data_IF_973565785533
#
_entry.id   IF_973565785533
#
_cell.length_a   1.000
_cell.length_b   1.000
_cell.length_c   1.000
_cell.angle_alpha   90.00
_cell.angle_beta   90.00
_cell.angle_gamma   90.00
#
_symmetry.space_group_name_H-M   'P 1'
#
loop_
_entity.id
_entity.type
_entity.pdbx_description
1 polymer ?
#
# COMPACT_ATOMS: atom_id res chain seq x y z
N UNK A 1 -16.90 22.50 1.10
CA UNK A 1 -16.91 22.01 -0.30
C UNK A 1 -16.62 20.32 -0.03
N UNK A 2 -17.14 19.75 -1.02
CA UNK A 2 -16.72 18.80 -1.65
C UNK A 2 -15.42 18.37 -2.41
N UNK A 3 -14.65 17.57 -1.78
CA UNK A 3 -13.53 17.09 -2.68
C UNK A 3 -13.57 16.01 -3.87
N UNK A 4 -13.60 16.36 -4.69
CA UNK A 4 -13.64 15.12 -6.08
C UNK A 4 -12.14 14.48 -5.91
N UNK A 5 -12.50 13.34 -6.41
CA UNK A 5 -11.08 12.75 -6.84
C UNK A 5 -11.18 12.30 -8.07
N UNK A 6 -10.19 12.06 -8.92
CA UNK A 6 -10.12 11.18 -9.91
C UNK A 6 -9.36 10.07 -9.45
N UNK A 7 -10.35 8.68 -10.63
CA UNK A 7 -9.68 7.42 -9.89
C UNK A 7 -9.43 6.69 -11.17
N UNK A 8 -8.10 5.77 -10.96
CA UNK A 8 -7.43 5.33 -11.73
C UNK A 8 -6.99 3.77 -11.51
N UNK A 9 -7.01 2.67 -12.05
CA UNK A 9 -6.75 1.50 -12.10
C UNK A 9 -5.49 1.04 -12.93
N UNK A 10 -4.60 0.54 -12.07
CA UNK A 10 -3.13 0.23 -12.79
C UNK A 10 -3.12 -1.60 -12.42
N UNK A 11 -2.74 -2.61 -13.50
CA UNK A 11 -2.49 -3.74 -13.37
C UNK A 11 -0.81 -3.44 -13.71
N UNK A 12 0.07 -3.82 -12.97
CA UNK A 12 1.33 -4.35 -12.55
C UNK A 12 1.79 -5.30 -12.74
N UNK A 13 2.61 -5.44 -13.51
CA UNK A 13 3.56 -7.29 -13.16
C UNK A 13 4.91 -6.82 -12.40
N UNK A 14 5.79 -7.48 -11.85
CA UNK A 14 6.87 -7.91 -10.93
C UNK A 14 7.78 -6.49 -11.35
N UNK A 15 7.84 -6.69 -12.81
CA UNK A 15 8.95 -5.90 -13.18
C UNK A 15 8.59 -4.08 -13.69
N UNK A 16 7.31 -4.08 -13.23
CA UNK A 16 6.35 -2.89 -13.39
C UNK A 16 6.51 -1.74 -12.31
N UNK A 17 7.72 -1.88 -11.62
CA UNK A 17 7.52 -0.82 -10.17
C UNK A 17 7.83 0.55 -10.50
N UNK A 18 8.29 0.98 -11.29
CA UNK A 18 8.41 1.88 -12.16
C UNK A 18 7.12 2.88 -12.45
N UNK A 19 6.13 1.82 -13.08
CA UNK A 19 4.97 2.44 -13.08
C UNK A 19 4.00 2.74 -12.50
N UNK A 20 4.25 1.98 -11.20
CA UNK A 20 3.66 2.66 -9.48
C UNK A 20 4.60 3.93 -8.95
N UNK A 21 5.64 3.96 -8.87
CA UNK A 21 6.63 4.72 -8.71
C UNK A 21 5.72 6.05 -9.41
N UNK A 22 6.08 5.94 -10.60
CA UNK A 22 5.37 6.86 -11.44
C UNK A 22 3.91 7.62 -10.71
N UNK A 23 3.22 7.13 -10.19
CA UNK A 23 1.47 7.29 -9.85
C UNK A 23 1.84 7.55 -8.13
N UNK A 24 3.01 7.41 -7.52
CA UNK A 24 3.15 8.01 -6.45
C UNK A 24 3.64 9.63 -6.62
N UNK A 25 4.76 9.81 -7.58
CA UNK A 25 4.59 10.99 -8.04
C UNK A 25 3.71 11.82 -8.07
N UNK A 26 2.38 11.45 -9.44
CA UNK A 26 1.21 11.71 -9.71
C UNK A 26 0.60 12.40 -7.29
N UNK A 27 0.43 11.29 -6.99
CA UNK A 27 0.14 11.63 -5.82
C UNK A 27 0.30 12.77 -4.96
N UNK A 28 1.73 12.62 -5.02
CA UNK A 28 2.45 13.77 -3.87
C UNK A 28 2.52 15.26 -4.57
N UNK A 29 2.19 15.20 -6.09
CA UNK A 29 2.41 16.37 -6.68
C UNK A 29 0.55 17.09 -6.73
N UNK A 30 -0.25 16.22 -6.37
CA UNK A 30 -1.65 16.75 -6.71
C UNK A 30 -2.55 16.39 -5.53
N UNK A 31 -1.94 15.98 -4.62
CA UNK A 31 -2.81 14.87 -2.98
C UNK A 31 -3.66 13.94 -4.11
N UNK A 32 -3.57 13.10 -2.99
CA UNK A 32 -4.73 11.85 -3.13
C UNK A 32 -4.42 10.62 -2.65
N UNK A 33 -3.75 9.35 -3.01
CA UNK A 33 -3.55 8.29 -2.29
C UNK A 33 -3.35 6.93 -3.23
N UNK A 34 -2.63 5.81 -3.09
CA UNK A 34 -2.71 5.15 -3.93
C UNK A 34 -2.83 3.53 -3.07
N UNK A 35 -3.62 2.63 -3.38
CA UNK A 35 -3.56 1.27 -2.58
C UNK A 35 -2.70 0.50 -3.54
N UNK A 36 -2.42 -0.37 -3.27
CA UNK A 36 -1.51 -1.64 -4.12
C UNK A 36 -1.58 -3.11 -3.66
N UNK A 37 -2.71 -4.09 -4.24
CA UNK A 37 -2.62 -4.96 -3.95
C UNK A 37 -2.57 -6.49 -4.54
N UNK A 38 -1.85 -7.01 -4.23
CA UNK A 38 -1.45 -8.67 -5.23
C UNK A 38 -2.53 -9.20 -5.42
N UNK A 39 -2.46 -9.53 -6.98
CA UNK A 39 -3.61 -10.86 -7.21
C UNK A 39 -3.71 -11.78 -6.79
N UNK A 40 -5.12 -12.04 -6.44
CA UNK A 40 -5.09 -13.33 -5.72
C UNK A 40 -6.55 -13.79 -6.58
N UNK A 41 -6.00 -15.45 -7.15
CA UNK A 41 -7.11 -15.77 -7.65
C UNK A 41 -8.52 -15.85 -6.88
N UNK A 42 -9.67 -15.85 -7.26
CA UNK A 42 -11.47 -15.55 -7.13
C UNK A 42 -11.53 -16.37 -6.37
N UNK A 43 -11.55 -18.09 -6.49
CA UNK A 43 -11.52 -19.20 -6.02
C UNK A 43 -10.88 -19.48 -5.04
N UNK A 44 -9.63 -19.06 -4.71
CA UNK A 44 -9.47 -19.07 -3.40
C UNK A 44 -9.90 -17.61 -2.55
N UNK A 45 -10.40 -16.53 -2.91
CA UNK A 45 -11.22 -16.02 -1.89
C UNK A 45 -11.91 -16.76 -1.18
N UNK A 46 -11.63 -17.19 0.38
CA UNK A 46 -12.96 -17.19 1.14
C UNK A 46 -13.97 -16.18 0.76
N UNK A 47 -14.87 -16.06 0.68
CA UNK A 47 -15.62 -15.43 0.63
C UNK A 47 -16.17 -14.97 1.69
N UNK A 48 -15.78 -13.78 2.00
CA UNK A 48 -16.71 -12.50 2.88
C UNK A 48 -17.28 -11.33 2.06
N UNK A 49 -18.81 -11.04 1.81
CA UNK A 49 -19.18 -10.27 1.30
C UNK A 49 -18.42 -9.25 1.33
N UNK A 50 -17.85 -8.13 0.67
CA UNK A 50 -17.98 -6.57 0.62
C UNK A 50 -17.48 -6.36 1.79
N UNK A 51 -17.48 -4.98 1.50
CA UNK A 51 -17.11 -3.91 2.88
C UNK A 51 -17.61 -4.15 4.48
N UNK A 52 -17.29 -5.85 4.55
CA UNK A 52 -16.75 -6.10 6.17
C UNK A 52 -16.13 -6.87 6.45
N UNK A 53 -14.46 -6.69 5.70
CA UNK A 53 -13.37 -7.69 6.37
C UNK A 53 -12.80 -6.70 7.29
N UNK A 54 -13.12 -4.85 7.36
CA UNK A 54 -12.79 -4.81 8.41
C UNK A 54 -13.07 -5.09 10.05
N UNK A 55 -14.69 -5.73 10.46
CA UNK A 55 -14.86 -6.44 11.62
C UNK A 55 -14.33 -7.86 11.79
N UNK A 56 -13.12 -8.57 10.96
CA UNK A 56 -12.71 -9.20 11.15
C UNK A 56 -11.81 -9.11 12.57
N UNK A 57 -11.82 -10.01 13.65
CA UNK A 57 -10.67 -10.28 14.21
C UNK A 57 -9.07 -10.56 13.90
N UNK A 58 -9.10 -10.83 12.83
CA UNK A 58 -7.83 -10.47 11.95
C UNK A 58 -7.92 -9.58 10.97
N UNK A 59 -6.85 -8.97 10.30
CA UNK A 59 -6.20 -8.47 9.39
C UNK A 59 -6.76 -8.34 7.98
N UNK A 60 -6.80 -7.84 6.92
CA UNK A 60 -7.71 -8.25 5.66
C UNK A 60 -6.50 -9.35 5.05
N UNK A 61 -7.05 -10.23 4.47
CA UNK A 61 -6.57 -11.58 3.83
C UNK A 61 -5.79 -11.64 2.69
N UNK A 62 -5.89 -10.64 2.09
CA UNK A 62 -5.15 -9.59 0.86
C UNK A 62 -4.71 -8.38 1.64
N UNK A 63 -3.01 -8.27 1.94
CA UNK A 63 -2.29 -7.40 2.65
C UNK A 63 -2.57 -5.90 1.59
N UNK A 64 -3.10 -4.42 2.18
CA UNK A 64 -2.70 -3.55 1.20
C UNK A 64 -1.63 -2.84 1.78
N UNK A 65 -1.07 -2.12 0.44
CA UNK A 65 -0.18 -1.16 0.72
C UNK A 65 -0.80 0.05 0.42
N UNK A 66 -0.27 1.44 1.12
CA UNK A 66 -1.17 2.30 0.80
C UNK A 66 -0.15 3.31 0.95
N UNK A 67 -0.21 4.60 -0.12
CA UNK A 67 0.69 5.80 -0.05
C UNK A 67 -0.21 7.15 -0.26
N UNK A 68 -0.36 7.36 1.08
CA UNK A 68 -1.42 8.80 0.58
C UNK A 68 -0.40 10.18 1.25
N UNK A 69 -0.50 11.01 0.81
CA UNK A 69 -0.55 12.47 0.44
C UNK A 69 -0.98 13.81 0.82
N UNK A 70 -1.70 13.92 1.64
CA UNK A 70 -2.74 15.25 1.90
C UNK A 70 -1.87 16.13 1.93
N UNK A 71 -2.27 17.48 2.00
CA UNK A 71 -1.92 18.94 2.25
C UNK A 71 -0.54 19.32 1.94
N UNK A 72 -0.24 20.71 2.26
CA UNK A 72 0.79 21.37 2.61
C UNK A 72 2.22 20.99 3.35
N UNK A 73 1.79 20.42 4.60
CA UNK A 73 2.71 19.91 5.44
C UNK A 73 3.51 18.68 5.32
N UNK A 74 4.13 18.60 4.32
CA UNK A 74 5.57 17.16 4.36
C UNK A 74 5.65 16.00 4.90
N UNK A 75 4.79 15.54 5.07
CA UNK A 75 4.36 13.60 5.55
C UNK A 75 3.48 12.88 4.53
N UNK A 76 4.73 12.48 3.40
CA UNK A 76 4.00 11.03 2.95
C UNK A 76 3.97 10.03 3.98
N UNK A 77 2.78 9.52 4.49
CA UNK A 77 2.14 7.86 5.32
C UNK A 77 2.31 7.01 4.21
N UNK A 78 3.26 5.84 4.18
CA UNK A 78 2.97 4.88 3.79
C UNK A 78 2.53 3.86 4.93
N UNK A 79 2.03 2.92 4.28
CA UNK A 79 0.80 1.91 5.30
C UNK A 79 0.86 0.39 4.52
N UNK A 80 1.25 -0.97 5.31
CA UNK A 80 0.57 -2.25 5.04
C UNK A 80 -0.17 -2.81 6.15
N UNK A 81 -1.73 -2.92 5.62
CA UNK A 81 -2.56 -3.48 6.01
C UNK A 81 -2.14 -4.73 6.17
N UNK A 82 -2.56 -5.75 6.76
CA UNK A 82 -2.34 -7.31 6.98
C UNK A 82 -2.68 -7.89 7.81
N UNK A 83 -3.29 -9.37 7.63
CA UNK A 83 -3.88 -10.24 8.80
C UNK A 83 -3.20 -11.27 9.20
N UNK A 84 -1.49 -11.00 8.79
CA UNK A 84 -0.59 -12.06 9.45
C UNK A 84 -0.59 -11.83 10.95
N UNK A 85 -0.94 -11.50 11.75
CA UNK A 85 -0.89 -11.40 13.05
C UNK A 85 0.50 -10.90 13.62
N UNK A 86 0.92 -11.36 14.32
CA UNK A 86 2.74 -10.78 15.60
C UNK A 86 3.59 -10.73 14.49
N UNK A 87 3.42 -12.36 13.69
CA UNK A 87 5.27 -12.52 12.73
C UNK A 87 5.08 -11.51 11.78
N UNK A 88 4.53 -10.41 11.60
CA UNK A 88 4.63 -9.72 10.17
C UNK A 88 5.87 -9.43 9.71
N UNK A 89 6.29 -8.54 11.42
CA UNK A 89 7.74 -7.85 11.64
C UNK A 89 8.55 -8.68 10.78
N UNK A 90 8.91 -9.83 11.76
CA UNK A 90 9.79 -10.88 11.21
C UNK A 90 9.60 -11.59 9.89
N UNK A 91 8.76 -11.75 9.12
CA UNK A 91 8.58 -12.38 7.95
C UNK A 91 9.01 -11.16 7.08
N UNK A 92 8.84 -9.70 7.59
CA UNK A 92 9.85 -8.84 6.45
C UNK A 92 10.99 -8.76 6.72
N UNK A 93 12.06 -8.90 8.12
CA UNK A 93 13.20 -9.40 8.38
C UNK A 93 13.64 -10.24 7.86
N UNK A 94 12.96 -11.58 7.99
CA UNK A 94 13.64 -12.84 7.29
C UNK A 94 14.30 -12.96 5.60
N UNK A 95 12.67 -11.86 4.81
CA UNK A 95 12.65 -11.70 3.43
C UNK A 95 13.58 -10.42 3.34
N UNK A 96 14.41 -9.86 4.11
CA UNK A 96 14.96 -8.81 4.01
C UNK A 96 14.47 -7.57 2.98
N UNK A 97 13.40 -7.55 3.79
CA UNK A 97 12.10 -6.30 3.19
C UNK A 97 12.12 -5.51 4.43
N UNK A 98 13.15 -4.04 4.40
CA UNK A 98 13.32 -3.21 4.77
C UNK A 98 12.92 -1.73 4.50
N UNK A 99 11.68 -1.06 5.09
CA UNK A 99 11.89 0.06 5.50
C UNK A 99 12.79 1.05 5.26
N UNK A 100 13.44 2.12 4.28
CA UNK A 100 14.54 2.52 4.34
C UNK A 100 14.48 3.83 5.66
N UNK A 101 15.73 3.76 5.83
CA UNK A 101 15.93 4.32 7.57
C UNK A 101 15.49 5.92 7.72
N UNK A 102 15.58 6.51 6.77
CA UNK A 102 14.86 7.91 6.45
C UNK A 102 13.38 8.05 7.14
N UNK A 103 12.47 6.65 7.08
CA UNK A 103 11.00 6.47 7.00
C UNK A 103 10.91 6.30 8.55
N UNK A 104 9.91 7.13 9.51
CA UNK A 104 9.81 6.94 10.99
C UNK A 104 8.68 5.76 10.84
N UNK A 105 9.44 4.67 11.74
CA UNK A 105 7.64 3.85 11.91
C UNK A 105 7.23 4.95 12.77
N UNK A 106 5.48 4.77 12.54
CA UNK A 106 4.77 5.19 13.49
C UNK A 106 3.35 4.04 14.04
N UNK A 107 3.81 2.96 13.50
CA UNK A 107 2.59 2.08 14.01
C UNK A 107 3.36 0.58 13.15
N UNK A 108 3.43 -0.23 14.43
CA UNK A 108 3.95 -2.17 13.88
C UNK A 108 2.35 -2.90 15.07
N UNK A 109 0.91 -3.18 14.22
CA UNK A 109 0.09 -3.39 15.18
C UNK A 109 0.19 -4.66 14.51
N UNK A 110 -0.36 -5.89 15.14
CA UNK A 110 -0.61 -7.10 14.59
C UNK A 110 -2.06 -6.99 13.22
N UNK A 111 -3.38 -6.51 13.75
CA UNK A 111 -4.37 -6.07 12.74
C UNK A 111 -4.61 -4.97 12.25
N UNK A 112 -3.38 -3.99 12.57
CA UNK A 112 -3.72 -2.88 11.84
C UNK A 112 -2.78 -2.54 10.66
N UNK A 113 -1.84 -3.62 11.00
CA UNK A 113 -0.44 -3.21 9.98
C UNK A 113 0.56 -2.24 10.40
N UNK A 114 1.45 -1.90 9.41
CA UNK A 114 2.66 -1.14 9.66
C UNK A 114 2.20 0.63 8.97
N UNK A 115 2.22 1.42 9.62
CA UNK A 115 2.25 2.97 9.54
C UNK A 115 3.70 3.49 9.28
N UNK A 116 4.59 4.30 8.57
CA UNK A 116 5.56 4.51 8.53
C UNK A 116 5.41 6.45 7.52
N UNK A 117 5.79 7.16 8.33
CA UNK A 117 5.87 8.48 7.57
C UNK A 117 7.36 9.12 7.25
N UNK A 118 7.29 9.87 5.94
CA UNK A 118 8.78 10.29 5.52
C UNK A 118 8.56 11.30 5.10
N UNK A 119 9.19 12.68 5.08
CA UNK A 119 9.44 13.72 4.61
C UNK A 119 9.55 13.68 2.89
N UNK A 120 8.66 14.43 2.22
CA UNK A 120 8.31 14.02 1.23
C UNK A 120 9.57 14.70 -0.03
N UNK A 121 10.57 15.68 0.36
CA UNK A 121 11.74 15.48 -0.06
C UNK A 121 12.84 14.64 0.45
N UNK A 122 12.38 13.56 1.03
CA UNK A 122 13.40 12.45 1.73
C UNK A 122 12.44 11.02 0.58
N UNK A 123 11.64 11.02 0.25
CA UNK A 123 11.02 10.12 -0.02
C UNK A 123 11.70 10.07 -1.65
N UNK A 124 12.09 8.39 -1.89
CA UNK A 124 12.29 7.85 -3.19
C UNK A 124 11.24 6.88 -3.78
N UNK A 125 10.36 7.39 -4.74
CA UNK A 125 9.46 7.07 -5.08
C UNK A 125 9.41 5.39 -5.38
N UNK A 126 10.64 4.87 -6.54
CA UNK A 126 10.92 3.62 -6.63
C UNK A 126 11.29 2.69 -5.83
N UNK A 127 11.89 3.07 -4.31
CA UNK A 127 12.15 2.64 -3.39
C UNK A 127 10.45 1.91 -2.20
N UNK A 128 9.53 3.02 -2.75
CA UNK A 128 8.68 2.58 -1.91
C UNK A 128 7.45 2.14 -2.35
N UNK A 129 7.61 1.80 -4.02
CA UNK A 129 6.96 0.91 -5.06
C UNK A 129 7.44 -0.41 -5.07
N UNK A 130 9.04 -0.61 -4.97
CA UNK A 130 9.23 -2.01 -4.52
C UNK A 130 8.98 -2.57 -2.79
N UNK A 131 8.94 -1.53 -1.78
CA UNK A 131 9.01 -1.84 -0.76
C UNK A 131 7.36 -2.16 -0.59
N UNK A 132 6.32 -2.17 -1.28
CA UNK A 132 5.12 -1.85 -1.21
C UNK A 132 4.57 -3.45 -2.09
N UNK A 133 4.98 -3.53 -2.98
CA UNK A 133 4.77 -4.84 -3.63
C UNK A 133 5.73 -5.84 -3.27
N UNK A 134 6.67 -5.90 -2.62
CA UNK A 134 7.05 -7.20 -1.82
C UNK A 134 6.85 -7.29 -0.29
N UNK A 135 6.06 -6.44 0.26
CA UNK A 135 5.68 -6.67 1.51
C UNK A 135 4.76 -6.82 1.55
N UNK A 136 2.97 -6.54 0.68
CA UNK A 136 1.98 -6.66 0.40
C UNK A 136 2.11 -8.98 -0.32
N UNK A 137 3.27 -8.92 -0.94
CA UNK A 137 3.50 -10.06 -2.30
C UNK A 137 3.27 -11.00 -0.86
N UNK A 138 4.83 -11.12 0.17
CA UNK A 138 5.19 -11.45 1.35
C UNK A 138 4.17 -12.05 2.37
N UNK A 139 3.46 -10.50 2.72
CA UNK A 139 2.27 -10.61 3.45
C UNK A 139 0.78 -11.77 3.59
N UNK A 140 0.96 -11.64 2.11
CA UNK A 140 -0.25 -12.28 1.48
C UNK A 140 -0.46 -13.95 1.66
N UNK A 141 -1.15 -14.31 2.87
CA UNK A 141 -0.85 -16.08 3.62
C UNK A 141 -1.86 -16.49 2.00
N UNK A 142 -2.48 -16.17 1.38
CA UNK A 142 -2.71 -16.87 -0.44
C UNK A 142 -1.98 -16.81 -0.99
N UNK A 143 -1.70 -17.80 -1.80
CA UNK A 143 -1.26 -17.92 -3.26
C UNK A 143 -1.26 -17.34 -4.16
N UNK A 144 -0.41 -16.72 -4.73
CA UNK A 144 -0.56 -15.80 -5.44
C UNK A 144 0.72 -15.28 -6.81
N UNK A 145 0.05 -15.19 -7.94
CA UNK A 145 1.21 -15.10 -8.85
C UNK A 145 1.72 -13.15 -8.69
N UNK A 146 2.93 -13.11 -9.05
CA UNK A 146 3.76 -11.76 -8.84
C UNK A 146 3.15 -10.59 -10.09
N UNK A 147 1.75 -10.61 -9.31
CA UNK A 147 0.93 -9.02 -10.18
C UNK A 147 0.19 -8.39 -8.99
N UNK A 148 -0.43 -7.40 -9.44
CA UNK A 148 -0.94 -6.65 -8.77
C UNK A 148 -1.78 -5.54 -9.41
N UNK A 149 -2.68 -5.11 -8.70
CA UNK A 149 -3.32 -4.00 -8.90
C UNK A 149 -3.16 -2.82 -8.02
N UNK A 150 -3.11 -1.40 -8.29
CA UNK A 150 -2.99 -0.23 -8.10
C UNK A 150 -4.23 0.10 -8.25
N UNK A 151 -5.17 0.87 -7.25
CA UNK A 151 -6.24 1.90 -7.34
C UNK A 151 -5.65 3.02 -6.56
N UNK A 152 -5.96 4.04 -8.06
CA UNK A 152 -4.96 5.54 -7.86
C UNK A 152 -6.21 6.58 -7.33
N UNK A 153 -6.18 7.29 -6.77
CA UNK A 153 -6.93 8.56 -6.41
C UNK A 153 -6.31 10.06 -6.16
N UNK A 154 -6.43 10.99 -7.24
CA UNK A 154 -6.09 11.64 -7.37
C UNK A 154 -7.30 12.97 -6.74
N UNK A 155 -6.76 13.87 -6.51
CA UNK A 155 -7.43 15.19 -5.86
C UNK A 155 -8.17 15.63 -7.14
N UNK A 156 -8.94 15.76 -7.78
CA UNK A 156 -9.73 16.91 -8.51
C UNK A 156 -9.25 18.21 -8.76
N UNK A 157 -8.26 18.71 -9.20
CA UNK A 157 -8.01 19.99 -9.43
C UNK A 157 -8.67 21.04 -10.14
N UNK A 158 -9.63 20.30 -10.78
CA UNK A 158 -10.09 21.18 -11.57
C UNK A 158 -11.56 22.20 -11.28
N UNK A 159 -10.32 23.51 -10.87
CA UNK A 159 -11.37 24.67 -10.57
C UNK A 159 -10.39 26.24 -10.40
#
# INVERSE_FOLDING_TARGET
MKQNYLHEMLELADDQKDKLATAFEKVISLNGWVNVEPVVEDDSRVETPGLFSWFSARGPQVPVGTLVFEGEDRLVSLGVSHGTGRNASDILEHEGIHAPASWQLKQDHPKRGFVWEVRKEELVTNLAADFLMEATYKLCPTPQERLWTAAVNLLDQTH
#
